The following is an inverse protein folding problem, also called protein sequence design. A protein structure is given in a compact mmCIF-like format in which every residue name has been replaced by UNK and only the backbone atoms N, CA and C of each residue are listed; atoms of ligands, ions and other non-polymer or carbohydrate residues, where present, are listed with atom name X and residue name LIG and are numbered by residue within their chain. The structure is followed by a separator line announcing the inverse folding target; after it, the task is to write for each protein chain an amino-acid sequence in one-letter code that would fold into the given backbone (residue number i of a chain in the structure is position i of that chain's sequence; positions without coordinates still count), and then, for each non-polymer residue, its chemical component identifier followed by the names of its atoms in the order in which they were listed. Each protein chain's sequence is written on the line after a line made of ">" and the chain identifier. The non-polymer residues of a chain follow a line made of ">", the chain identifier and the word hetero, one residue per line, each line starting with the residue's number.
data_IF_162563550701
#
_entry.id   IF_162563550701
#
_cell.length_a   1.000
_cell.length_b   1.000
_cell.length_c   1.000
_cell.angle_alpha   90.00
_cell.angle_beta   90.00
_cell.angle_gamma   90.00
#
_symmetry.space_group_name_H-M   'P 1'
#
loop_
_entity.id
_entity.type
_entity.pdbx_description
1 polymer ?
#
# COMPACT_ATOMS: atom_id res chain seq x y z
N UNK A 1 34.68 -55.09 -1.05
CA UNK A 1 33.70 -54.77 0.12
C UNK A 1 32.05 -54.30 -0.12
N UNK A 2 30.98 -55.77 -0.93
CA UNK A 2 29.84 -54.95 -1.22
C UNK A 2 28.72 -54.33 -0.30
N UNK A 3 28.40 -53.20 -0.32
CA UNK A 3 27.05 -52.86 0.99
C UNK A 3 26.05 -52.51 -0.30
N UNK A 4 24.96 -53.49 -0.32
CA UNK A 4 23.71 -53.08 -0.65
C UNK A 4 22.89 -52.24 -1.26
N UNK A 5 22.19 -51.44 -2.13
CA UNK A 5 21.15 -50.68 -2.50
C UNK A 5 19.91 -51.42 -1.82
N UNK A 6 18.78 -51.18 -0.97
CA UNK A 6 18.01 -50.95 -1.13
C UNK A 6 16.95 -49.87 -1.82
N UNK A 7 16.27 -51.13 -2.80
CA UNK A 7 14.76 -50.00 -3.43
C UNK A 7 13.67 -50.57 -2.54
N UNK A 8 13.04 -48.84 -2.39
CA UNK A 8 11.44 -49.02 -2.18
C UNK A 8 10.62 -49.24 -3.05
N UNK A 9 9.80 -49.74 -2.90
CA UNK A 9 8.55 -49.72 -4.44
C UNK A 9 7.54 -48.88 -3.58
N UNK A 10 6.91 -48.04 -4.13
CA UNK A 10 5.64 -47.71 -3.45
C UNK A 10 4.21 -48.11 -4.38
N UNK A 11 3.72 -49.08 -3.44
CA UNK A 11 2.09 -49.63 -4.33
C UNK A 11 1.21 -48.16 -4.29
N UNK A 12 0.89 -47.96 -5.52
CA UNK A 12 -0.35 -47.87 -5.78
C UNK A 12 -1.49 -48.11 -4.93
N UNK A 13 -2.76 -47.53 -4.37
CA UNK A 13 -3.83 -48.16 -4.09
C UNK A 13 -5.35 -47.38 -4.45
N UNK A 14 -5.81 -47.39 -5.68
CA UNK A 14 -6.89 -46.70 -6.53
C UNK A 14 -7.98 -47.54 -5.53
N UNK A 15 -8.75 -46.76 -5.20
CA UNK A 15 -10.00 -47.14 -4.87
C UNK A 15 -11.22 -46.20 -5.61
N UNK A 16 -11.91 -46.86 -6.46
CA UNK A 16 -12.96 -46.19 -6.64
C UNK A 16 -14.37 -46.27 -6.24
N UNK A 17 -14.90 -45.29 -6.10
CA UNK A 17 -16.07 -45.10 -5.94
C UNK A 17 -17.18 -44.75 -6.86
N UNK A 18 -18.21 -45.17 -7.16
CA UNK A 18 -18.96 -44.70 -8.21
C UNK A 18 -20.36 -44.00 -7.34
N UNK A 19 -20.40 -42.66 -8.20
CA UNK A 19 -21.66 -42.02 -7.41
C UNK A 19 -22.46 -41.82 -8.42
N UNK A 20 -23.76 -42.23 -8.50
CA UNK A 20 -25.22 -42.38 -8.92
C UNK A 20 -25.48 -41.26 -9.29
N UNK A 21 -25.36 -40.21 -10.24
CA UNK A 21 -27.01 -39.51 -10.52
C UNK A 21 -27.74 -39.38 -10.74
N UNK A 22 -29.31 -39.62 -9.65
CA UNK A 22 -30.52 -39.91 -10.34
C UNK A 22 -30.64 -38.37 -10.62
N UNK A 23 -31.15 -38.13 -12.27
CA UNK A 23 -31.64 -36.69 -12.51
C UNK A 23 -33.15 -36.92 -12.35
N UNK A 24 -33.95 -35.91 -11.16
CA UNK A 24 -34.85 -35.43 -11.22
C UNK A 24 -35.26 -34.48 -12.25
N UNK A 25 -36.07 -34.59 -12.94
CA UNK A 25 -36.95 -33.73 -13.79
C UNK A 25 -38.21 -32.95 -13.27
N UNK A 26 -38.06 -31.78 -13.08
CA UNK A 26 -39.31 -30.48 -12.45
C UNK A 26 -39.49 -29.79 -14.02
N UNK A 27 -40.63 -30.11 -13.93
CA UNK A 27 -41.37 -29.42 -15.26
C UNK A 27 -41.04 -27.59 -15.41
N UNK A 28 -40.69 -27.14 -16.42
CA UNK A 28 -40.42 -25.73 -16.63
C UNK A 28 -41.76 -25.75 -16.43
N UNK A 29 -42.44 -24.73 -16.04
CA UNK A 29 -43.77 -23.36 -16.42
C UNK A 29 -42.94 -22.20 -16.67
N UNK A 30 -43.41 -21.84 -18.21
CA UNK A 30 -43.49 -20.71 -18.62
C UNK A 30 -43.86 -20.03 -17.87
N UNK A 31 -43.55 -18.63 -17.22
CA UNK A 31 -43.94 -17.52 -16.69
C UNK A 31 -43.00 -16.40 -17.61
N UNK A 32 -43.64 -15.58 -18.73
CA UNK A 32 -43.26 -14.70 -19.63
C UNK A 32 -43.19 -13.78 -18.62
N UNK A 33 -41.68 -13.51 -18.01
CA UNK A 33 -41.54 -11.91 -17.14
C UNK A 33 -41.07 -11.18 -17.83
N UNK A 34 -41.55 -10.18 -18.49
CA UNK A 34 -41.35 -8.81 -19.38
C UNK A 34 -39.85 -8.57 -18.46
N UNK A 35 -38.50 -8.75 -19.01
CA UNK A 35 -37.74 -7.87 -18.79
C UNK A 35 -37.82 -6.35 -19.28
N UNK A 36 -37.54 -5.94 -17.77
CA UNK A 36 -37.68 -4.49 -17.97
C UNK A 36 -36.42 -3.99 -18.57
N UNK A 37 -35.71 -3.62 -19.62
CA UNK A 37 -34.09 -3.73 -19.85
C UNK A 37 -34.00 -1.90 -19.05
N UNK A 38 -33.65 -2.51 -17.83
CA UNK A 38 -32.56 -1.15 -16.81
C UNK A 38 -31.38 -1.54 -18.09
N UNK A 39 -30.92 -1.13 -18.91
CA UNK A 39 -30.06 -0.38 -19.27
C UNK A 39 -29.31 0.56 -18.62
N UNK A 40 -28.79 0.35 -17.41
CA UNK A 40 -27.83 1.54 -16.91
C UNK A 40 -26.42 1.08 -17.66
N UNK A 41 -26.39 2.02 -18.85
CA UNK A 41 -25.50 2.68 -19.91
C UNK A 41 -24.11 3.04 -18.89
N UNK A 42 -23.36 2.08 -18.69
CA UNK A 42 -21.86 2.66 -18.07
C UNK A 42 -21.45 3.71 -18.98
N UNK A 43 -21.70 5.03 -18.79
CA UNK A 43 -21.60 6.21 -19.23
C UNK A 43 -19.73 6.17 -19.14
N UNK A 44 -19.44 5.58 -20.19
CA UNK A 44 -18.43 5.74 -21.09
C UNK A 44 -17.37 7.06 -20.46
N UNK A 45 -16.91 7.29 -19.45
CA UNK A 45 -16.60 8.69 -19.30
C UNK A 45 -16.05 9.23 -19.83
N UNK A 46 -16.09 10.64 -20.66
CA UNK A 46 -14.92 10.91 -21.64
C UNK A 46 -13.90 11.14 -20.88
N UNK A 47 -12.86 10.26 -21.87
CA UNK A 47 -11.42 10.06 -21.14
C UNK A 47 -10.48 11.91 -21.00
N UNK A 48 -11.38 13.16 -21.34
CA UNK A 48 -10.86 14.57 -21.40
C UNK A 48 -10.93 14.83 -19.97
N UNK A 49 -11.71 14.22 -19.27
CA UNK A 49 -12.77 14.96 -17.62
C UNK A 49 -12.14 14.77 -16.62
N UNK A 50 -11.56 15.52 -16.06
CA UNK A 50 -11.25 15.80 -14.68
C UNK A 50 -12.31 15.05 -13.66
N UNK A 51 -12.15 13.71 -12.88
CA UNK A 51 -13.75 13.06 -12.55
C UNK A 51 -13.95 13.48 -11.06
N UNK A 52 -12.55 13.92 -10.36
CA UNK A 52 -13.12 14.95 -8.97
C UNK A 52 -13.92 15.82 -9.61
N UNK A 53 -13.95 16.26 -10.33
CA UNK A 53 -14.31 17.50 -10.22
C UNK A 53 -16.10 17.85 -10.49
N UNK A 54 -16.28 16.46 -10.78
CA UNK A 54 -17.95 16.15 -10.72
C UNK A 54 -18.87 15.77 -9.44
N UNK A 55 -17.22 15.56 -8.11
CA UNK A 55 -17.72 15.43 -7.08
C UNK A 55 -18.44 17.14 -6.56
N UNK A 56 -19.81 16.90 -5.74
CA UNK A 56 -20.52 17.98 -4.55
C UNK A 56 -19.54 18.58 -3.70
N UNK A 57 -18.98 19.89 -3.63
CA UNK A 57 -18.25 20.06 -2.86
C UNK A 57 -17.16 20.58 -2.76
N UNK A 58 -16.61 19.29 -3.68
CA UNK A 58 -15.31 19.26 -4.30
C UNK A 58 -14.46 20.62 -5.25
N UNK A 59 -12.86 20.45 -4.11
CA UNK A 59 -12.67 22.29 -4.83
C UNK A 59 -12.65 21.94 -6.74
N UNK A 60 -13.00 22.76 -7.78
CA UNK A 60 -12.32 22.34 -9.26
C UNK A 60 -11.38 22.52 -9.00
N UNK A 61 -10.33 21.58 -9.85
CA UNK A 61 -9.36 21.66 -10.57
C UNK A 61 -9.05 21.70 -11.94
N UNK A 62 -7.88 22.49 -12.10
CA UNK A 62 -7.89 22.48 -13.91
C UNK A 62 -6.93 21.40 -14.31
N UNK A 63 -7.93 21.42 -15.56
CA UNK A 63 -7.06 19.73 -16.70
C UNK A 63 -5.99 19.84 -17.00
N UNK A 64 -4.77 18.96 -16.95
CA UNK A 64 -3.77 18.93 -17.88
C UNK A 64 -3.56 18.54 -19.12
N UNK A 65 -2.56 18.69 -19.91
CA UNK A 65 -2.42 17.95 -21.11
C UNK A 65 -2.63 16.54 -20.87
N UNK A 66 -1.42 16.15 -19.84
CA UNK A 66 -1.09 14.50 -19.62
C UNK A 66 -2.37 13.77 -20.07
N UNK A 67 -2.20 12.08 -20.54
CA UNK A 67 -3.17 11.53 -20.59
C UNK A 67 -3.99 10.98 -19.48
N UNK A 68 -3.28 10.93 -18.07
CA UNK A 68 -3.67 10.41 -16.98
C UNK A 68 -2.73 11.11 -15.68
N UNK A 69 -3.25 11.23 -14.79
CA UNK A 69 -2.94 11.75 -13.57
C UNK A 69 -3.78 11.14 -12.63
N UNK A 70 -3.05 11.07 -10.74
CA UNK A 70 -3.81 11.43 -9.82
C UNK A 70 -3.01 11.95 -8.53
N UNK A 71 -3.59 12.80 -7.81
CA UNK A 71 -3.23 13.24 -6.93
C UNK A 71 -3.78 12.36 -5.75
N UNK A 72 -2.81 11.70 -4.49
CA UNK A 72 -3.42 11.16 -3.51
C UNK A 72 -2.72 11.30 -1.85
N UNK A 73 -3.87 11.43 -1.37
CA UNK A 73 -3.12 12.09 0.36
C UNK A 73 -2.81 10.28 1.02
N UNK A 74 -1.42 10.02 1.21
CA UNK A 74 -0.83 8.70 1.23
C UNK A 74 -1.44 8.12 3.11
N UNK A 75 -1.79 8.93 3.98
CA UNK A 75 -2.11 8.53 5.62
C UNK A 75 -3.45 7.55 5.35
N UNK A 76 -4.49 7.98 4.52
CA UNK A 76 -6.10 7.84 4.22
C UNK A 76 -6.41 7.17 2.76
N UNK A 77 -5.69 7.39 1.84
CA UNK A 77 -5.53 7.50 0.33
C UNK A 77 -6.95 7.68 -0.34
N UNK A 78 -6.93 8.95 -0.10
CA UNK A 78 -8.10 9.76 -0.25
C UNK A 78 -7.55 10.43 -1.52
N UNK A 79 -8.14 10.26 -2.62
CA UNK A 79 -7.67 10.62 -4.32
C UNK A 79 -8.61 12.11 -4.23
N UNK A 80 -7.30 12.79 -4.02
CA UNK A 80 -7.73 14.26 -4.44
C UNK A 80 -7.86 15.20 -6.09
N UNK A 81 -6.98 14.49 -6.91
CA UNK A 81 -7.28 14.81 -8.16
C UNK A 81 -7.46 13.01 -9.36
N UNK A 82 -8.21 12.99 -9.90
CA UNK A 82 -8.41 12.20 -10.97
C UNK A 82 -8.58 12.19 -11.89
N UNK A 83 -8.13 12.18 -13.10
CA UNK A 83 -8.04 12.19 -14.54
C UNK A 83 -7.40 10.82 -15.05
N UNK A 84 -8.15 9.86 -15.62
CA UNK A 84 -7.97 8.66 -16.55
C UNK A 84 -7.26 7.89 -15.49
N UNK A 85 -7.15 7.81 -13.97
CA UNK A 85 -6.34 7.03 -13.37
C UNK A 85 -6.23 5.54 -13.42
N UNK A 86 -7.23 5.14 -13.76
CA UNK A 86 -7.14 3.55 -13.96
C UNK A 86 -6.99 3.32 -15.56
N UNK A 87 -6.50 4.56 -16.45
CA UNK A 87 -6.23 3.70 -17.79
C UNK A 87 -4.57 3.22 -18.03
N UNK A 88 -4.90 1.84 -18.20
CA UNK A 88 -3.33 1.49 -18.92
C UNK A 88 -2.65 2.06 -19.85
N UNK A 89 -1.18 2.41 -18.98
CA UNK A 89 -0.51 3.05 -19.85
C UNK A 89 1.38 2.24 -19.70
N UNK A 90 1.93 3.00 -20.72
CA UNK A 90 3.08 2.82 -21.16
C UNK A 90 4.06 3.05 -19.33
N UNK A 91 4.63 2.58 -18.60
CA UNK A 91 5.15 3.27 -17.42
C UNK A 91 6.37 3.77 -17.92
N UNK A 92 7.39 3.93 -18.72
CA UNK A 92 8.84 3.97 -18.83
C UNK A 92 9.48 3.54 -17.27
N UNK A 93 10.16 3.97 -17.34
CA UNK A 93 11.03 4.29 -16.02
C UNK A 93 11.13 4.07 -14.77
N UNK A 94 9.52 5.10 -14.49
CA UNK A 94 8.57 4.65 -13.29
C UNK A 94 8.12 3.03 -12.90
N UNK A 95 8.71 1.87 -13.50
CA UNK A 95 8.88 0.41 -13.18
C UNK A 95 9.48 0.23 -11.77
N UNK A 96 10.72 1.49 -12.05
CA UNK A 96 12.20 1.32 -11.23
C UNK A 96 11.66 1.12 -9.71
N UNK A 97 10.90 2.24 -9.32
CA UNK A 97 9.79 2.23 -7.90
C UNK A 97 9.84 0.53 -7.68
N UNK A 98 8.83 0.23 -8.47
CA UNK A 98 8.81 -1.53 -7.83
C UNK A 98 10.11 -2.45 -7.97
N UNK A 99 10.70 -1.98 -8.73
CA UNK A 99 12.32 -3.09 -8.84
C UNK A 99 12.73 -2.70 -7.00
N UNK A 100 13.26 -1.45 -7.53
CA UNK A 100 13.68 -1.20 -5.77
C UNK A 100 13.10 -1.53 -4.48
N UNK A 101 11.57 -1.54 -4.21
CA UNK A 101 11.04 -1.81 -3.28
C UNK A 101 10.65 -3.39 -3.50
N UNK A 102 10.38 -4.30 -4.29
CA UNK A 102 11.04 -5.26 -4.18
C UNK A 102 12.52 -6.40 -3.62
N UNK A 103 13.42 -5.46 -4.35
CA UNK A 103 14.44 -5.46 -4.06
C UNK A 103 15.35 -5.16 -2.45
N UNK A 104 14.57 -4.47 -2.39
CA UNK A 104 14.78 -4.05 -0.50
C UNK A 104 14.21 -4.98 0.42
N UNK A 105 12.59 -5.39 -0.37
CA UNK A 105 12.00 -6.73 0.85
C UNK A 105 12.36 -8.02 0.81
N UNK A 106 13.30 -8.22 -0.23
CA UNK A 106 13.70 -9.57 -0.55
C UNK A 106 15.72 -9.67 -0.44
N UNK A 107 16.06 -8.21 -0.39
CA UNK A 107 17.98 -8.89 0.01
C UNK A 107 18.20 -7.40 1.11
N UNK A 108 19.52 -7.75 1.46
CA UNK A 108 20.23 -6.54 2.14
C UNK A 108 21.24 -5.91 1.53
N UNK A 109 21.04 -4.88 2.39
CA UNK A 109 22.03 -3.55 1.54
C UNK A 109 23.07 -4.08 1.23
N UNK A 110 23.97 -5.00 2.31
CA UNK A 110 25.64 -5.42 2.17
C UNK A 110 26.13 -6.68 1.16
N UNK A 111 24.58 -6.84 0.70
CA UNK A 111 24.63 -8.17 -0.35
C UNK A 111 25.27 -7.88 -1.41
N UNK A 112 26.77 -8.92 -2.06
CA UNK A 112 26.83 -8.82 -3.44
C UNK A 112 26.89 -9.37 -4.58
N UNK A 113 26.25 -8.01 -5.47
CA UNK A 113 25.76 -8.03 -6.49
C UNK A 113 26.89 -8.65 -7.71
N UNK A 114 26.84 -9.70 -8.18
CA UNK A 114 27.87 -9.54 -9.42
C UNK A 114 27.63 -9.82 -10.61
N UNK A 115 27.60 -8.74 -11.15
CA UNK A 115 27.40 -8.40 -12.78
C UNK A 115 27.46 -9.71 -13.66
N UNK A 116 26.76 -10.14 -14.07
CA UNK A 116 26.57 -11.61 -15.23
C UNK A 116 26.18 -11.04 -16.45
N UNK A 117 26.08 -11.49 -17.99
CA UNK A 117 25.53 -11.45 -18.72
C UNK A 117 24.15 -10.86 -18.75
N UNK A 118 23.64 -11.47 -17.87
CA UNK A 118 22.43 -10.89 -17.76
C UNK A 118 22.04 -9.49 -17.72
N UNK A 119 22.44 -8.58 -16.90
CA UNK A 119 22.97 -7.11 -16.89
C UNK A 119 23.79 -6.72 -18.43
N UNK A 120 24.58 -7.06 -18.25
CA UNK A 120 25.94 -6.29 -18.97
C UNK A 120 25.14 -6.36 -20.37
N UNK A 121 24.88 -7.67 -21.07
CA UNK A 121 24.26 -7.60 -22.36
C UNK A 121 22.43 -7.50 -22.56
N UNK A 122 21.75 -7.45 -21.31
CA UNK A 122 20.46 -7.19 -21.34
C UNK A 122 20.13 -6.37 -21.98
N UNK A 123 20.43 -4.86 -22.02
CA UNK A 123 20.40 -4.04 -22.42
C UNK A 123 20.61 -3.68 -23.90
N UNK A 124 20.28 -3.46 -24.72
CA UNK A 124 20.03 -4.03 -26.10
C UNK A 124 19.56 -2.36 -26.79
N UNK A 125 18.67 -1.72 -26.29
CA UNK A 125 18.12 -0.23 -27.40
C UNK A 125 18.48 1.05 -26.56
N UNK A 126 20.17 0.88 -26.09
CA UNK A 126 20.60 2.10 -25.87
C UNK A 126 20.16 3.05 -24.78
N UNK A 127 19.31 2.27 -23.41
CA UNK A 127 18.58 2.61 -22.69
C UNK A 127 19.50 3.28 -21.52
N UNK A 128 19.48 3.88 -20.92
CA UNK A 128 20.24 4.42 -19.55
C UNK A 128 20.70 3.40 -18.89
N UNK A 129 22.35 3.29 -18.55
CA UNK A 129 22.87 2.52 -18.07
C UNK A 129 23.99 2.62 -16.90
N UNK A 130 24.89 2.28 -16.65
CA UNK A 130 26.03 2.56 -15.91
C UNK A 130 27.65 2.45 -16.55
N UNK A 131 27.06 1.29 -17.17
CA UNK A 131 28.69 0.93 -17.88
C UNK A 131 29.25 0.06 -17.35
N UNK A 132 28.08 -1.30 -16.52
CA UNK A 132 28.75 -1.95 -15.79
C UNK A 132 29.42 -3.57 -16.54
N UNK A 133 30.35 -3.87 -15.89
CA UNK A 133 31.16 -4.76 -16.62
C UNK A 133 30.73 -6.67 -16.60
N UNK A 134 31.22 -7.43 -16.84
CA UNK A 134 31.48 -8.98 -16.47
C UNK A 134 32.11 -8.95 -15.22
N UNK A 135 31.96 -9.82 -14.09
CA UNK A 135 32.37 -9.61 -12.92
C UNK A 135 32.51 -8.65 -12.05
N UNK A 136 31.87 -7.48 -12.71
CA UNK A 136 31.96 -6.55 -11.72
C UNK A 136 30.93 -6.52 -10.11
N UNK A 137 31.60 -6.41 -9.23
CA UNK A 137 30.72 -6.43 -8.23
C UNK A 137 30.14 -5.02 -7.04
N UNK A 138 29.40 -5.58 -7.27
CA UNK A 138 28.07 -4.15 -6.45
C UNK A 138 27.91 -4.31 -5.00
N UNK A 139 27.44 -3.95 -3.92
CA UNK A 139 26.71 -3.85 -2.74
C UNK A 139 25.11 -3.54 -3.91
N UNK A 140 24.54 -4.63 -2.95
CA UNK A 140 22.57 -4.07 -3.14
C UNK A 140 22.41 -2.37 -2.84
N UNK A 141 23.21 -1.95 -1.76
CA UNK A 141 22.63 -0.63 -1.82
C UNK A 141 23.14 0.95 -2.92
N UNK A 142 24.43 -0.15 -3.35
CA UNK A 142 24.69 0.58 -4.93
C UNK A 142 23.94 0.04 -6.39
N UNK A 143 23.51 -0.39 -5.85
CA UNK A 143 22.88 -0.78 -6.73
C UNK A 143 21.61 -0.26 -6.78
N UNK A 144 20.88 -0.09 -5.87
CA UNK A 144 19.86 0.83 -5.50
C UNK A 144 19.70 2.02 -6.48
N UNK A 145 20.60 2.89 -5.52
CA UNK A 145 21.36 3.97 -5.95
C UNK A 145 21.27 4.37 -7.66
N UNK A 146 22.11 3.11 -8.20
CA UNK A 146 22.38 3.02 -9.63
C UNK A 146 20.91 3.01 -10.22
N UNK A 147 20.06 2.16 -9.61
CA UNK A 147 18.67 2.05 -10.59
C UNK A 147 17.87 3.30 -10.43
N UNK A 148 17.90 3.77 -9.18
CA UNK A 148 17.45 5.77 -9.18
C UNK A 148 17.42 6.58 -9.55
N UNK A 149 19.29 6.91 -9.17
CA UNK A 149 19.56 8.03 -9.43
C UNK A 149 19.93 8.16 -10.89
N UNK A 150 20.83 6.70 -11.78
CA UNK A 150 21.00 6.78 -13.14
C UNK A 150 20.31 5.94 -14.03
N UNK A 151 19.13 5.61 -13.30
CA UNK A 151 17.62 5.02 -14.39
C UNK A 151 18.36 3.71 -14.95
N UNK A 152 19.67 3.24 -14.00
CA UNK A 152 20.15 1.85 -14.75
C UNK A 152 19.43 1.08 -14.86
N UNK A 153 19.79 0.88 -15.87
CA UNK A 153 18.41 -0.74 -17.00
C UNK A 153 19.54 -2.10 -16.79
N UNK A 154 21.24 -1.92 -16.87
CA UNK A 154 21.98 -3.39 -16.73
C UNK A 154 21.83 -3.51 -15.44
N UNK A 155 21.94 -2.49 -14.05
CA UNK A 155 21.79 -2.97 -12.74
C UNK A 155 20.64 -3.15 -12.82
N UNK A 156 19.32 -3.04 -13.04
CA UNK A 156 18.10 -3.06 -12.25
C UNK A 156 17.55 -4.73 -13.12
N UNK A 157 18.12 -5.32 -14.59
CA UNK A 157 18.49 -6.33 -14.62
C UNK A 157 19.19 -7.29 -13.75
N UNK A 158 20.13 -7.20 -13.66
CA UNK A 158 21.20 -7.88 -12.39
C UNK A 158 20.54 -8.03 -11.18
N UNK A 159 19.93 -6.69 -10.42
CA UNK A 159 18.99 -7.03 -9.71
C UNK A 159 18.15 -8.13 -9.92
N UNK A 160 17.19 -7.93 -10.27
CA UNK A 160 15.96 -9.02 -10.73
C UNK A 160 16.74 -10.31 -10.90
N UNK A 161 17.65 -10.39 -11.50
CA UNK A 161 18.45 -11.79 -11.78
C UNK A 161 19.14 -12.53 -10.17
N UNK A 162 19.28 -11.33 -9.49
CA UNK A 162 20.25 -11.63 -8.59
C UNK A 162 18.91 -11.91 -7.08
N UNK A 163 17.89 -11.28 -6.93
CA UNK A 163 16.84 -11.21 -6.49
C UNK A 163 15.98 -12.08 -6.55
N UNK A 164 15.90 -12.80 -7.62
CA UNK A 164 14.72 -13.58 -8.03
C UNK A 164 15.38 -15.18 -8.86
N UNK A 165 16.72 -15.12 -8.85
CA UNK A 165 17.39 -16.38 -9.50
C UNK A 165 16.75 -16.51 -10.94
N UNK A 166 16.12 -15.55 -11.86
CA UNK A 166 16.44 -15.06 -12.95
C UNK A 166 15.07 -13.52 -13.22
N UNK A 167 15.31 -13.25 -14.53
CA UNK A 167 14.25 -11.50 -14.02
C UNK A 167 12.86 -12.48 -14.65
N UNK A 168 12.70 -12.97 -15.28
CA UNK A 168 11.32 -13.94 -15.20
C UNK A 168 10.67 -14.08 -14.03
N UNK A 169 11.55 -14.83 -12.89
CA UNK A 169 11.17 -14.99 -11.62
C UNK A 169 10.80 -13.47 -10.75
N UNK A 170 12.07 -13.03 -10.65
CA UNK A 170 11.62 -11.44 -10.50
C UNK A 170 10.76 -10.92 -10.57
N UNK A 171 10.13 -10.84 -12.39
CA UNK A 171 8.56 -9.92 -13.20
C UNK A 171 8.07 -10.91 -12.00
N UNK A 172 7.61 -12.07 -11.84
CA UNK A 172 6.67 -13.01 -11.07
C UNK A 172 6.36 -12.36 -9.45
N UNK A 173 7.50 -11.83 -8.66
CA UNK A 173 7.43 -11.57 -7.32
C UNK A 173 6.91 -10.17 -7.75
N UNK A 174 7.24 -9.26 -8.68
CA UNK A 174 6.45 -7.73 -9.09
C UNK A 174 5.58 -7.74 -8.97
N UNK A 175 4.91 -9.11 -10.02
CA UNK A 175 3.42 -8.74 -10.12
C UNK A 175 2.76 -9.33 -9.12
N UNK A 176 3.51 -10.43 -8.35
CA UNK A 176 2.21 -11.14 -6.82
C UNK A 176 2.53 -9.45 -5.92
N UNK A 177 3.64 -8.83 -5.48
CA UNK A 177 3.57 -7.83 -5.13
C UNK A 177 2.73 -6.43 -5.53
N UNK A 178 2.45 -6.02 -6.58
CA UNK A 178 1.66 -5.59 -7.16
C UNK A 178 -0.40 -6.08 -6.76
N UNK A 179 -0.15 -6.85 -6.69
CA UNK A 179 -1.42 -7.74 -6.59
C UNK A 179 -1.67 -7.78 -4.84
N UNK A 180 -0.72 -7.72 -3.61
CA UNK A 180 -0.88 -7.30 -2.61
C UNK A 180 -1.05 -5.85 -2.44
N UNK A 181 -0.30 -5.10 -3.15
CA UNK A 181 -1.09 -3.55 -2.59
C UNK A 181 -2.04 -2.97 -3.10
N UNK A 182 -2.91 -4.40 -3.89
CA UNK A 182 -4.10 -3.69 -4.07
C UNK A 182 -4.66 -2.93 -5.79
N UNK A 183 -3.26 -3.39 -6.56
CA UNK A 183 -3.01 -3.14 -7.97
C UNK A 183 -4.55 -4.10 -8.68
N UNK A 184 -4.73 -3.47 -9.38
CA UNK A 184 -5.86 -4.24 -10.25
C UNK A 184 -5.65 -3.80 -12.00
N UNK A 185 -4.98 -2.66 -12.37
CA UNK A 185 -4.69 -3.01 -13.73
C UNK A 185 -3.43 -2.43 -13.98
N UNK A 186 -2.07 -3.41 -13.38
CA UNK A 186 -0.93 -3.39 -13.77
C UNK A 186 -0.27 -4.03 -13.93
N UNK A 187 0.49 -4.39 -14.97
CA UNK A 187 1.11 -5.52 -15.22
C UNK A 187 2.64 -5.28 -15.89
N UNK A 188 3.71 -5.98 -14.71
CA UNK A 188 5.04 -6.20 -15.00
C UNK A 188 5.56 -7.11 -15.77
N UNK A 189 6.51 -6.79 -17.01
CA UNK A 189 6.79 -7.92 -17.84
C UNK A 189 8.53 -7.79 -17.67
N UNK A 190 8.81 -6.74 -17.37
CA UNK A 190 10.72 -6.43 -17.42
C UNK A 190 10.87 -5.70 -15.86
N UNK A 191 11.67 -5.75 -15.47
CA UNK A 191 12.32 -4.62 -14.11
C UNK A 191 12.71 -3.03 -14.72
N UNK A 192 12.78 -3.04 -16.05
CA UNK A 192 13.62 -1.81 -16.37
C UNK A 192 12.48 -1.10 -16.87
N UNK A 193 11.39 -0.92 -17.28
CA UNK A 193 10.27 -0.28 -18.05
C UNK A 193 10.62 0.28 -18.99
N UNK A 194 11.48 -0.50 -20.43
CA UNK A 194 11.58 -0.60 -21.49
C UNK A 194 10.46 -1.13 -22.10
N UNK A 195 10.00 -0.80 -23.09
CA UNK A 195 8.91 -1.03 -23.82
C UNK A 195 8.20 -2.56 -23.94
N UNK A 196 7.24 -2.66 -23.32
CA UNK A 196 7.14 -4.14 -23.99
C UNK A 196 5.49 -4.08 -24.29
N UNK A 197 4.27 -4.17 -25.29
CA UNK A 197 3.27 -4.56 -25.59
C UNK A 197 2.23 -4.86 -24.47
N UNK A 198 2.69 -5.71 -23.63
CA UNK A 198 2.17 -6.02 -22.39
C UNK A 198 2.41 -5.22 -20.92
N UNK A 199 2.93 -4.70 -20.90
CA UNK A 199 3.62 -3.94 -19.99
C UNK A 199 2.87 -2.94 -19.42
N UNK A 200 2.08 -2.41 -17.86
CA UNK A 200 1.02 -1.35 -18.54
C UNK A 200 0.76 -1.31 -17.08
N UNK A 201 0.61 0.26 -16.49
CA UNK A 201 0.46 0.45 -15.22
C UNK A 201 -0.65 1.46 -15.80
N UNK A 202 -1.52 1.86 -14.38
CA UNK A 202 -2.19 2.53 -14.25
C UNK A 202 -1.50 3.97 -13.06
N UNK A 203 -2.21 5.23 -13.14
CA UNK A 203 -1.42 6.39 -12.63
C UNK A 203 -2.10 6.01 -10.79
N UNK A 204 -3.13 5.47 -10.83
CA UNK A 204 -3.64 4.75 -9.33
C UNK A 204 -2.96 3.54 -8.87
N UNK A 205 -2.85 2.62 -9.54
CA UNK A 205 -1.85 1.57 -9.31
C UNK A 205 -0.45 2.05 -8.51
N UNK A 206 0.10 2.97 -9.49
CA UNK A 206 1.69 3.23 -9.11
C UNK A 206 1.17 4.38 -8.20
N UNK A 207 0.15 4.92 -7.71
CA UNK A 207 0.33 5.35 -6.76
C UNK A 207 0.50 4.83 -5.26
N UNK A 208 -0.36 3.47 -5.05
CA UNK A 208 0.17 2.79 -4.13
C UNK A 208 1.81 1.82 -4.04
N UNK A 209 2.37 1.49 -5.23
CA UNK A 209 3.17 1.08 -5.11
C UNK A 209 4.42 2.39 -4.89
N UNK A 210 4.10 3.22 -4.98
CA UNK A 210 4.47 4.70 -4.83
C UNK A 210 4.58 5.14 -2.84
N UNK A 211 3.19 4.74 -2.63
CA UNK A 211 3.60 4.79 -1.21
C UNK A 211 4.01 3.88 -0.58
N UNK A 212 3.63 2.63 -0.78
CA UNK A 212 4.27 1.33 -0.21
C UNK A 212 6.02 1.77 -0.08
N UNK A 213 6.34 1.98 -1.20
CA UNK A 213 8.47 2.38 -1.40
C UNK A 213 8.37 3.51 -0.37
N UNK A 214 7.48 4.69 -0.70
CA UNK A 214 8.02 5.46 -0.06
C UNK A 214 7.57 5.28 1.85
N UNK A 215 6.93 4.56 2.35
CA UNK A 215 7.13 3.66 3.51
C UNK A 215 8.22 3.22 3.63
N UNK A 216 9.27 3.11 3.06
CA UNK A 216 10.60 2.15 3.50
C UNK A 216 11.07 3.66 3.52
N UNK A 217 12.15 3.84 4.36
CA UNK A 217 13.34 4.78 4.94
C UNK A 217 14.44 4.56 4.26
N UNK A 218 15.00 3.60 3.52
CA UNK A 218 16.25 3.72 2.26
C UNK A 218 15.68 4.08 1.45
N UNK A 219 14.46 3.42 0.77
CA UNK A 219 13.92 4.14 -0.38
C UNK A 219 13.66 5.54 -0.54
N UNK A 220 13.23 6.07 0.57
CA UNK A 220 13.56 7.15 0.72
C UNK A 220 14.12 8.46 0.73
N UNK A 221 15.27 7.57 1.28
CA UNK A 221 16.62 8.29 1.34
C UNK A 221 17.15 8.55 -0.38
N UNK A 222 17.44 7.01 -0.88
CA UNK A 222 17.54 7.18 -2.39
C UNK A 222 17.06 7.76 -3.01
N UNK A 223 15.31 8.10 -3.19
CA UNK A 223 14.65 8.52 -4.03
C UNK A 223 14.56 9.72 -3.70
N UNK A 224 15.33 10.83 -2.80
CA UNK A 224 15.80 11.94 -2.31
C UNK A 224 17.03 12.47 -3.04
N UNK A 225 18.08 11.18 -3.15
CA UNK A 225 19.37 11.71 -4.04
C UNK A 225 19.51 11.98 -5.19
N UNK A 226 20.44 13.43 -5.24
CA UNK A 226 20.73 14.41 -6.74
C UNK A 226 21.74 13.67 -7.13
N UNK A 227 22.72 12.92 -6.62
CA UNK A 227 23.75 12.89 -6.82
C UNK A 227 24.42 11.68 -6.06
N UNK A 228 25.17 10.95 -6.72
CA UNK A 228 25.41 9.68 -5.90
C UNK A 228 27.31 8.94 -6.14
N UNK A 229 27.91 8.96 -5.47
CA UNK A 229 29.68 8.35 -5.92
C UNK A 229 29.71 7.02 -6.00
N UNK A 230 29.18 6.00 -6.81
CA UNK A 230 30.04 4.81 -6.68
C UNK A 230 31.58 5.17 -6.50
N UNK A 231 31.80 4.26 -5.48
CA UNK A 231 33.09 3.60 -5.63
C UNK A 231 33.79 2.81 -6.57
N UNK A 232 35.50 3.21 -6.73
CA UNK A 232 36.22 2.05 -7.55
C UNK A 232 35.41 0.57 -7.14
N UNK A 233 35.31 -0.07 -7.98
CA UNK A 233 35.01 -1.45 -7.77
C UNK A 233 36.03 -2.29 -7.92
N UNK A 234 36.25 -3.75 -8.01
CA UNK A 234 37.04 -5.21 -8.42
C UNK A 234 37.49 -5.04 -10.17
N UNK A 235 36.77 -4.50 -10.79
CA UNK A 235 37.04 -4.41 -12.32
C UNK A 235 37.01 -3.12 -12.68
N UNK A 236 36.23 -1.45 -12.24
CA UNK A 236 36.67 -0.73 -12.13
C UNK A 236 37.97 0.31 -11.28
N UNK A 237 38.84 0.61 -11.84
CA UNK A 237 39.41 1.60 -11.12
C UNK A 237 39.39 2.60 -10.58
N UNK A 238 38.16 3.37 -11.00
CA UNK A 238 37.44 4.43 -10.88
C UNK A 238 36.45 4.94 -10.26
N UNK A 239 36.05 5.69 -9.55
CA UNK A 239 35.04 6.57 -9.11
C UNK A 239 34.17 6.87 -10.23
N UNK A 240 32.41 6.38 -10.03
CA UNK A 240 31.89 6.79 -11.54
C UNK A 240 30.73 7.97 -10.71
N UNK A 241 30.72 8.97 -10.69
CA UNK A 241 29.41 10.22 -10.14
C UNK A 241 27.98 9.80 -11.08
N UNK A 242 27.35 9.36 -10.39
CA UNK A 242 25.99 9.20 -10.97
C UNK A 242 24.92 10.17 -10.76
N UNK A 243 24.36 10.75 -11.26
CA UNK A 243 23.54 12.27 -11.43
C UNK A 243 21.92 12.02 -11.53
N UNK A 244 21.03 12.56 -11.12
CA UNK A 244 19.64 12.23 -10.97
C UNK A 244 19.02 13.24 -11.98
N UNK A 245 18.54 12.96 -12.83
CA UNK A 245 17.45 13.75 -14.29
C UNK A 245 16.74 14.11 -13.17
N UNK A 246 15.75 13.63 -11.93
CA UNK A 246 14.77 13.91 -11.64
C UNK A 246 14.60 15.38 -11.35
N UNK A 247 14.25 16.49 -11.62
CA UNK A 247 14.37 17.89 -11.53
C UNK A 247 13.76 18.24 -10.19
N UNK A 248 12.69 17.97 -9.91
CA UNK A 248 12.02 18.20 -8.76
C UNK A 248 12.41 18.48 -7.29
N UNK A 249 13.42 17.72 -7.04
CA UNK A 249 14.35 17.49 -5.68
C UNK A 249 15.44 18.20 -5.77
N UNK A 250 15.86 18.67 -7.32
CA UNK A 250 17.04 19.40 -7.82
C UNK A 250 17.21 20.87 -7.48
N UNK A 251 17.87 21.51 -6.51
CA UNK A 251 17.37 23.13 -5.92
C UNK A 251 18.07 23.47 -7.00
N UNK A 252 18.92 23.23 -7.65
CA UNK A 252 19.46 24.24 -9.19
C UNK A 252 18.20 24.03 -10.56
N UNK A 253 17.40 23.35 -10.68
CA UNK A 253 16.81 22.87 -11.67
C UNK A 253 15.36 23.95 -12.12
N UNK A 254 15.04 24.44 -12.99
CA UNK A 254 13.93 25.39 -13.18
C UNK A 254 12.32 24.28 -12.56
N UNK A 255 12.69 22.85 -12.42
CA UNK A 255 11.21 22.10 -12.18
C UNK A 255 11.47 21.34 -10.67
N UNK A 256 12.29 22.36 -10.10
CA UNK A 256 12.46 22.52 -8.47
C UNK A 256 11.18 22.68 -7.03
N UNK A 257 10.66 21.80 -7.10
CA UNK A 257 9.80 21.96 -5.98
C UNK A 257 10.00 21.39 -4.60
N UNK A 258 10.17 22.86 -3.73
CA UNK A 258 10.81 22.54 -2.19
C UNK A 258 9.99 21.24 -1.72
N UNK A 259 8.46 21.18 -1.82
CA UNK A 259 8.03 20.12 -0.92
C UNK A 259 8.50 18.59 -1.51
N UNK A 260 8.66 18.74 -2.87
CA UNK A 260 9.34 17.11 -3.48
C UNK A 260 10.12 16.78 -2.30
N UNK A 261 9.82 15.14 -1.65
CA UNK A 261 10.96 14.67 -1.06
C UNK A 261 11.33 13.14 -1.64
N UNK A 262 10.84 12.86 -2.81
CA UNK A 262 11.47 12.28 -3.84
C UNK A 262 10.82 11.46 -4.69
N UNK A 263 11.16 10.54 -5.89
CA UNK A 263 10.15 10.42 -6.80
C UNK A 263 11.05 9.62 -7.85
N UNK A 264 10.54 9.73 -9.45
CA UNK A 264 11.38 9.42 -10.64
C UNK A 264 10.69 9.74 -11.62
N UNK A 265 10.95 10.04 -12.30
CA UNK A 265 11.17 10.48 -14.44
C UNK A 265 11.33 8.72 -14.70
N UNK A 266 10.52 9.13 -16.17
CA UNK A 266 10.86 8.56 -17.35
C UNK A 266 10.18 8.78 -18.56
N UNK A 267 10.93 8.47 -19.31
CA UNK A 267 10.53 8.76 -20.99
C UNK A 267 10.93 7.50 -21.59
N UNK A 268 10.00 7.27 -22.37
CA UNK A 268 10.04 6.19 -23.83
C UNK A 268 9.28 6.50 -24.96
N UNK A 269 9.52 6.39 -26.54
CA UNK A 269 8.83 6.94 -27.51
C UNK A 269 7.07 6.64 -27.29
N UNK A 270 7.25 5.28 -26.62
CA UNK A 270 5.61 4.47 -26.69
C UNK A 270 5.06 5.19 -25.24
N UNK A 271 6.02 5.49 -24.22
CA UNK A 271 5.40 6.22 -23.26
C UNK A 271 4.70 7.46 -22.80
N UNK A 272 5.39 8.45 -23.69
CA UNK A 272 5.87 10.04 -23.37
C UNK A 272 5.85 10.12 -21.87
N UNK A 273 6.59 11.04 -21.80
CA UNK A 273 6.96 11.64 -20.21
C UNK A 273 5.86 10.82 -19.43
N UNK A 274 7.07 10.08 -18.26
CA UNK A 274 6.47 9.75 -16.89
C UNK A 274 6.70 10.34 -15.70
N UNK A 275 6.02 10.97 -14.68
CA UNK A 275 6.61 11.42 -13.21
C UNK A 275 5.71 10.65 -12.23
N UNK A 276 6.37 10.17 -11.40
CA UNK A 276 5.80 9.44 -10.22
C UNK A 276 6.61 9.94 -8.92
N UNK A 277 5.95 11.23 -7.86
CA UNK A 277 6.80 11.78 -7.00
C UNK A 277 5.88 11.92 -5.55
N UNK A 278 6.40 11.73 -4.65
CA UNK A 278 6.06 12.46 -3.57
C UNK A 278 6.09 13.99 -2.60
N UNK A 279 5.24 14.35 -2.49
CA UNK A 279 5.57 15.73 -2.06
C UNK A 279 4.92 15.33 -0.08
N UNK A 280 6.17 16.39 0.57
CA UNK A 280 4.95 16.78 2.41
C UNK A 280 5.41 18.23 2.09
N UNK A 281 3.77 18.05 2.59
CA UNK A 281 3.85 20.26 2.95
C UNK A 281 2.40 19.66 3.83
N UNK A 282 2.33 21.13 5.24
CA UNK A 282 1.28 21.44 6.51
C UNK A 282 0.83 19.99 6.94
N UNK A 283 1.67 19.02 7.14
CA UNK A 283 1.43 17.63 7.95
C UNK A 283 0.53 16.63 6.79
N UNK A 284 0.20 16.67 5.38
CA UNK A 284 -0.14 16.52 5.16
C UNK A 284 1.31 15.49 3.72
N UNK A 285 1.05 13.97 2.90
CA UNK A 285 1.76 14.08 2.03
C UNK A 285 0.96 13.38 1.09
N UNK A 286 1.28 13.81 0.08
CA UNK A 286 0.64 13.57 -1.53
C UNK A 286 1.41 13.06 -2.15
N UNK A 287 1.07 12.08 -2.88
CA UNK A 287 1.71 11.04 -3.79
C UNK A 287 0.81 11.86 -5.23
N UNK A 288 1.96 12.05 -6.54
CA UNK A 288 1.38 12.46 -7.51
C UNK A 288 2.22 11.73 -8.89
N UNK A 289 1.24 11.26 -9.59
CA UNK A 289 1.42 10.48 -11.02
C UNK A 289 1.14 11.21 -12.40
N UNK A 290 1.80 11.04 -13.19
CA UNK A 290 1.52 12.16 -14.31
C UNK A 290 2.09 11.48 -15.33
N UNK A 291 0.99 10.77 -16.42
CA UNK A 291 1.45 9.75 -17.37
C UNK A 291 1.21 10.18 -18.47
N UNK A 292 2.21 10.26 -19.94
CA UNK A 292 1.80 10.16 -20.77
C UNK A 292 1.59 11.41 -21.43
N UNK A 293 2.23 12.15 -20.64
CA UNK A 293 2.70 13.64 -21.07
C UNK A 293 3.72 14.06 -21.91
N UNK A 294 3.88 15.28 -22.51
CA UNK A 294 4.70 15.75 -23.68
C UNK A 294 6.11 15.97 -22.85
N UNK A 295 7.14 16.05 -23.16
CA UNK A 295 8.53 16.30 -23.41
C UNK A 295 8.80 17.43 -22.24
N UNK A 296 8.81 17.99 -21.10
CA UNK A 296 9.22 19.26 -20.61
C UNK A 296 7.57 20.15 -19.69
N UNK A 297 6.45 18.61 -19.96
CA UNK A 297 5.70 19.51 -19.37
C UNK A 297 4.99 19.29 -17.80
N UNK A 298 5.24 17.27 -17.65
CA UNK A 298 5.18 16.85 -16.32
C UNK A 298 5.27 17.10 -15.11
N UNK A 299 6.82 17.94 -15.19
CA UNK A 299 6.75 18.74 -13.92
C UNK A 299 6.34 19.88 -13.49
N UNK A 300 5.81 20.82 -14.17
CA UNK A 300 4.85 21.85 -14.33
C UNK A 300 3.35 21.42 -13.86
N UNK A 301 3.11 20.56 -14.42
CA UNK A 301 1.57 19.47 -14.54
C UNK A 301 1.78 18.87 -12.92
N UNK A 302 2.54 18.21 -12.65
CA UNK A 302 2.54 17.61 -11.14
C UNK A 302 2.94 18.70 -10.19
N UNK A 303 3.52 20.00 -9.65
CA UNK A 303 3.53 20.90 -9.18
C UNK A 303 2.47 21.41 -9.16
N UNK A 304 1.61 21.77 -10.42
CA UNK A 304 0.49 22.32 -10.39
C UNK A 304 -0.85 21.90 -9.60
N UNK A 305 -0.71 20.30 -9.79
CA UNK A 305 -1.37 19.42 -8.97
C UNK A 305 -1.28 19.07 -7.42
N UNK A 306 -0.13 19.19 -7.44
CA UNK A 306 0.39 19.11 -5.54
C UNK A 306 -0.01 20.21 -5.21
N UNK A 307 0.69 21.36 -5.97
CA UNK A 307 -0.45 22.83 -5.46
C UNK A 307 -2.07 23.10 -4.91
N UNK A 308 -2.60 22.46 -5.94
CA UNK A 308 -4.03 22.23 -5.58
C UNK A 308 -4.37 21.35 -4.62
N UNK A 309 -4.04 19.96 -4.31
CA UNK A 309 -4.27 19.54 -3.30
C UNK A 309 -3.93 19.97 -2.02
N UNK A 310 -2.80 20.72 -1.76
CA UNK A 310 -2.09 21.15 -0.83
C UNK A 310 -2.70 22.42 -0.05
N UNK A 311 -3.40 23.31 -1.02
CA UNK A 311 -3.57 23.99 -1.19
C UNK A 311 -5.77 24.94 -0.79
N UNK A 312 -6.07 23.40 -0.75
CA UNK A 312 -7.51 23.09 -1.02
C UNK A 312 -8.02 21.97 -0.04
N UNK A 313 -7.29 21.52 0.38
CA UNK A 313 -7.86 20.30 1.49
C UNK A 313 -6.56 20.63 2.45
N UNK A 314 -7.44 19.94 3.54
CA UNK A 314 -6.78 19.47 5.14
C UNK A 314 -6.44 18.60 5.58
N UNK A 315 -5.86 17.98 6.62
CA UNK A 315 -6.36 16.95 7.45
C UNK A 315 -8.06 17.24 8.65
N UNK A 316 -8.42 16.67 8.68
CA UNK A 316 -10.38 17.12 9.66
C UNK A 316 -9.99 16.01 10.65
N UNK A 317 -9.57 16.20 12.05
CA UNK A 317 -9.85 15.22 12.81
C UNK A 317 -11.52 15.10 13.36
N UNK A 318 -11.70 13.93 13.51
CA UNK A 318 -12.99 13.24 14.17
C UNK A 318 -13.10 13.47 15.48
N UNK A 319 -14.76 14.04 15.85
CA UNK A 319 -14.30 13.90 17.54
C UNK A 319 -14.79 12.35 17.90
N UNK A 320 -14.49 12.02 19.16
CA UNK A 320 -14.68 11.16 19.78
C UNK A 320 -16.14 10.67 20.05
N UNK A 321 -17.03 10.16 19.59
CA UNK A 321 -18.42 10.32 19.55
C UNK A 321 -18.72 8.74 20.47
N UNK A 322 -19.42 8.56 21.34
CA UNK A 322 -19.97 6.87 21.89
C UNK A 322 -19.24 6.20 21.07
N UNK A 323 -18.02 5.64 20.64
CA UNK A 323 -17.05 4.28 20.45
C UNK A 323 -15.45 4.73 21.06
N UNK A 324 -15.26 3.85 21.53
CA UNK A 324 -13.70 3.72 22.09
C UNK A 324 -13.08 3.79 20.58
N UNK A 325 -12.31 4.38 20.25
CA UNK A 325 -11.64 4.74 18.83
C UNK A 325 -10.30 4.19 19.13
N UNK A 326 -9.84 2.65 18.27
CA UNK A 326 -8.46 1.96 18.38
C UNK A 326 -7.63 2.67 17.43
N UNK A 327 -8.44 2.88 16.13
CA UNK A 327 -6.67 4.20 15.22
C UNK A 327 -7.80 4.54 14.14
N UNK A 328 -7.13 5.51 13.70
CA UNK A 328 -7.68 6.16 12.57
C UNK A 328 -8.68 7.61 13.02
N UNK A 329 -9.91 7.67 11.65
CA UNK A 329 -10.33 9.02 12.38
C UNK A 329 -10.01 10.60 12.29
N UNK A 330 -9.10 10.52 11.24
CA UNK A 330 -8.85 11.82 10.39
C UNK A 330 -8.98 11.46 9.24
N UNK A 331 -9.74 11.99 8.47
CA UNK A 331 -10.37 12.24 7.38
C UNK A 331 -9.51 13.57 6.53
N UNK A 332 -9.38 13.52 5.20
CA UNK A 332 -8.53 14.18 4.05
C UNK A 332 -10.34 15.30 3.43
N UNK A 333 -10.35 16.10 3.78
CA UNK A 333 -11.52 17.00 2.99
C UNK A 333 -11.29 18.62 2.95
N UNK A 334 -11.74 19.04 1.79
CA UNK A 334 -11.90 20.36 1.64
C UNK A 334 -11.81 21.23 2.44
N UNK A 335 -11.26 22.50 2.13
CA UNK A 335 -10.80 23.36 3.39
C UNK A 335 -12.05 23.87 3.56
N UNK A 336 -12.47 24.02 4.81
CA UNK A 336 -14.04 24.59 5.80
C UNK A 336 -14.53 23.31 5.64
N UNK A 337 -14.57 21.96 5.27
CA UNK A 337 -15.23 20.89 6.08
C UNK A 337 -15.46 20.63 7.22
N UNK A 338 -16.71 20.12 7.77
CA UNK A 338 -16.63 19.73 8.88
C UNK A 338 -17.54 18.48 9.27
N UNK A 339 -17.75 17.94 9.94
CA UNK A 339 -17.80 17.00 10.33
C UNK A 339 -19.64 16.48 9.93
N UNK A 340 -20.46 17.57 10.01
CA UNK A 340 -21.40 17.76 9.07
C UNK A 340 -21.38 17.17 7.59
N UNK A 341 -20.32 17.79 7.00
CA UNK A 341 -20.14 17.18 6.07
C UNK A 341 -20.26 16.02 5.36
N UNK A 342 -19.77 15.03 6.42
CA UNK A 342 -19.58 13.60 5.80
C UNK A 342 -20.53 12.84 6.09
N UNK A 343 -20.90 11.87 5.57
CA UNK A 343 -21.43 10.59 5.96
C UNK A 343 -20.61 9.16 6.12
N UNK A 344 -21.27 8.46 7.01
CA UNK A 344 -20.38 7.16 7.02
C UNK A 344 -20.74 5.83 6.72
N UNK A 345 -20.64 4.68 6.64
CA UNK A 345 -20.63 3.32 6.14
C UNK A 345 -20.01 2.56 7.54
N UNK A 346 -20.24 1.93 8.38
CA UNK A 346 -19.66 1.06 9.21
C UNK A 346 -19.80 -0.47 8.43
N UNK A 347 -18.70 -1.51 8.54
CA UNK A 347 -18.26 -2.78 8.32
C UNK A 347 -17.99 -3.14 9.44
N UNK A 348 -18.67 -4.46 9.96
CA UNK A 348 -18.19 -5.51 11.47
C UNK A 348 -17.47 -6.37 11.21
N UNK A 349 -16.62 -6.74 11.64
CA UNK A 349 -15.76 -8.04 11.18
C UNK A 349 -14.77 -8.01 12.89
N UNK A 350 -14.98 -9.41 12.86
CA UNK A 350 -13.87 -9.55 14.57
C UNK A 350 -14.00 -8.99 15.55
N UNK A 351 -15.37 -8.49 16.04
CA UNK A 351 -15.58 -7.75 16.96
C UNK A 351 -14.94 -6.22 17.07
N UNK A 352 -14.70 -5.74 15.52
CA UNK A 352 -14.24 -4.62 15.35
C UNK A 352 -15.48 -3.65 14.14
N UNK A 353 -15.10 -2.57 14.28
CA UNK A 353 -16.43 -1.96 13.67
C UNK A 353 -14.86 -0.97 12.98
N UNK A 354 -15.27 -1.25 11.08
CA UNK A 354 -14.45 -0.61 10.55
C UNK A 354 -15.68 0.82 9.57
N UNK A 355 -15.09 2.01 10.34
CA UNK A 355 -15.75 3.32 9.88
C UNK A 355 -15.30 3.82 8.43
N UNK A 356 -15.97 3.88 7.44
CA UNK A 356 -15.38 4.83 6.22
C UNK A 356 -16.58 6.19 6.22
N UNK A 357 -15.21 6.92 6.65
CA UNK A 357 -15.96 8.51 5.85
C UNK A 357 -16.11 8.94 4.77
N UNK A 358 -16.88 9.85 4.40
CA UNK A 358 -17.37 9.77 2.76
C UNK A 358 -17.24 11.48 2.95
N UNK A 359 -17.10 12.48 1.83
CA UNK A 359 -17.21 13.59 1.31
C UNK A 359 -18.10 13.55 -0.14
N UNK A 360 -19.03 13.54 -0.33
CA UNK A 360 -19.93 14.08 -1.63
C UNK A 360 -19.76 12.93 -2.59
N UNK A 361 -19.87 11.54 -1.47
CA UNK A 361 -19.96 10.13 -1.77
C UNK A 361 -18.48 9.73 -1.97
N UNK A 362 -17.03 10.63 -2.04
CA UNK A 362 -15.65 9.74 -2.23
C UNK A 362 -15.31 9.61 -0.52
N UNK A 363 -14.76 8.54 -0.63
CA UNK A 363 -14.16 8.09 0.43
C UNK A 363 -12.99 9.38 0.76
N UNK A 364 -12.76 9.25 2.21
CA UNK A 364 -11.93 10.41 2.61
C UNK A 364 -11.23 10.15 4.20
N UNK A 365 -11.55 8.66 4.35
CA UNK A 365 -10.44 8.22 5.57
C UNK A 365 -11.59 7.23 6.12
N UNK A 366 -10.71 6.72 7.01
CA UNK A 366 -11.23 5.30 8.04
C UNK A 366 -11.30 5.67 9.39
N UNK A 367 -11.88 4.93 10.14
CA UNK A 367 -11.60 4.49 12.00
C UNK A 367 -12.00 3.39 11.95
N UNK A 368 -11.29 2.72 13.04
CA UNK A 368 -11.46 1.32 13.91
C UNK A 368 -12.00 1.63 14.76
N UNK A 369 -12.51 1.17 15.57
CA UNK A 369 -13.86 1.56 16.51
C UNK A 369 -13.96 -0.22 16.93
N UNK A 370 -13.85 -0.02 18.51
CA UNK A 370 -14.70 -1.68 19.26
C UNK A 370 -15.79 -1.07 19.17
N UNK A 371 -16.13 -2.57 18.87
CA UNK A 371 -17.59 -3.08 18.98
C UNK A 371 -18.62 -3.00 19.98
N UNK A 372 -18.78 -1.97 21.12
CA UNK A 372 -18.99 -2.40 22.05
C UNK A 372 -20.14 -3.56 22.35
N UNK A 373 -21.00 -3.99 21.63
CA UNK A 373 -21.83 -5.28 22.03
C UNK A 373 -20.98 -6.58 21.75
N UNK A 374 -19.93 -6.87 21.03
CA UNK A 374 -18.97 -7.95 21.36
C UNK A 374 -18.59 -8.02 22.34
N UNK A 375 -18.05 -6.83 23.40
CA UNK A 375 -17.53 -6.75 24.97
C UNK A 375 -18.91 -7.24 25.77
N UNK A 376 -19.76 -6.80 25.53
CA UNK A 376 -20.83 -7.18 26.37
C UNK A 376 -21.08 -8.76 26.23
N UNK A 377 -20.95 -8.91 25.03
CA UNK A 377 -21.16 -10.66 25.46
C UNK A 377 -20.43 -11.98 25.43
N UNK A 378 -18.53 -11.10 25.42
CA UNK A 378 -17.65 -12.10 25.62
C UNK A 378 -17.48 -11.76 27.11
N UNK A 379 -17.76 -10.75 27.90
CA UNK A 379 -18.22 -10.38 29.59
C UNK A 379 -18.74 -11.19 29.91
N UNK A 380 -20.16 -11.39 29.29
CA UNK A 380 -21.18 -12.75 29.88
C UNK A 380 -20.78 -13.71 29.52
N UNK A 381 -20.83 -14.02 28.93
CA UNK A 381 -20.36 -15.80 28.50
C UNK A 381 -18.64 -15.69 29.51
N UNK A 382 -17.90 -15.22 29.52
CA UNK A 382 -17.22 -15.39 30.23
C UNK A 382 -17.37 -15.11 31.90
N UNK A 383 -18.26 -14.16 32.43
CA UNK A 383 -18.72 -14.34 33.64
C UNK A 383 -19.85 -15.87 33.76
N UNK A 384 -20.26 -16.22 32.94
CA UNK A 384 -21.03 -17.28 32.92
C UNK A 384 -20.47 -18.93 32.97
N UNK A 385 -19.24 -18.73 32.20
CA UNK A 385 -18.28 -19.85 32.32
C UNK A 385 -17.43 -19.83 34.20
N UNK A 386 -17.21 -18.67 34.21
CA UNK A 386 -16.80 -18.69 35.73
C UNK A 386 -17.74 -18.61 36.74
N UNK A 387 -18.89 -18.51 36.85
CA UNK A 387 -19.72 -19.32 37.60
C UNK A 387 -20.10 -20.39 37.42
N UNK A 388 -19.97 -21.12 36.39
CA UNK A 388 -20.03 -22.47 36.16
C UNK A 388 -18.89 -23.63 36.23
N UNK A 389 -17.65 -22.77 36.72
CA UNK A 389 -16.66 -23.01 37.34
C UNK A 389 -16.77 -23.21 38.53
N UNK A 390 -17.12 -22.04 39.23
CA UNK A 390 -17.44 -21.90 40.71
C UNK A 390 -18.15 -22.81 41.11
N UNK A 391 -19.11 -22.95 40.31
CA UNK A 391 -20.29 -23.94 40.91
C UNK A 391 -19.79 -25.33 40.59
N UNK A 392 -19.24 -26.00 40.00
CA UNK A 392 -18.24 -27.41 39.46
C UNK A 392 -17.27 -27.39 40.67
N UNK A 393 -16.95 -26.05 41.46
CA UNK A 393 -15.70 -26.46 42.31
C UNK A 393 -16.42 -26.41 43.46
N UNK A 394 -17.45 -25.84 44.09
CA UNK A 394 -18.27 -26.29 44.62
C UNK A 394 -19.12 -27.28 45.25
N UNK A 395 -19.60 -27.86 43.94
CA UNK A 395 -19.81 -29.03 44.26
C UNK A 395 -18.79 -30.37 44.08
N UNK A 396 -17.77 -30.18 43.90
CA UNK A 396 -16.74 -31.36 43.99
C UNK A 396 -15.68 -31.45 45.44
N UNK A 397 -16.52 -30.05 46.26
CA UNK A 397 -15.40 -29.87 47.21
C UNK A 397 -16.25 -29.60 48.78
N UNK A 398 -17.56 -31.03 48.86
CA UNK A 398 -18.79 -30.41 49.99
C UNK A 398 -18.16 -30.38 51.05
N UNK A 399 -17.04 -30.44 51.78
CA UNK A 399 -16.19 -30.27 53.13
C UNK A 399 -15.92 -29.44 53.26
N UNK A 400 -15.65 -28.31 52.99
CA UNK A 400 -14.69 -26.86 53.44
C UNK A 400 -16.14 -26.25 54.26
N UNK A 401 -15.11 -25.71 55.36
CA UNK A 401 -16.45 -24.56 56.45
C UNK A 401 -16.45 -23.61 55.12
N UNK A 402 -18.20 -23.06 55.37
CA UNK A 402 -18.70 -22.09 55.22
C UNK A 402 -17.72 -20.73 55.06
N UNK A 403 -17.03 -20.54 56.37
CA UNK A 403 -16.49 -19.15 56.46
C UNK A 403 -15.21 -18.98 55.32
N UNK A 404 -14.69 -19.15 54.45
CA UNK A 404 -14.16 -18.91 53.39
C UNK A 404 -14.71 -18.01 51.96
N UNK A 405 -15.59 -18.18 51.88
CA UNK A 405 -16.70 -17.92 50.42
C UNK A 405 -17.04 -16.91 51.14
N UNK A 406 -17.46 -16.19 52.64
CA UNK A 406 -17.70 -14.95 52.89
C UNK A 406 -16.91 -14.08 53.28
N UNK A 407 -15.51 -14.16 53.69
CA UNK A 407 -14.56 -13.53 53.49
C UNK A 407 -13.83 -13.31 52.40
N UNK A 408 -13.83 -13.81 50.97
CA UNK A 408 -13.88 -13.25 49.54
C UNK A 408 -14.71 -12.60 49.26
N UNK A 409 -15.92 -12.47 48.93
CA UNK A 409 -16.88 -11.50 48.96
C UNK A 409 -17.02 -10.28 49.70
N UNK A 410 -17.09 -10.69 50.80
CA UNK A 410 -16.35 -9.17 51.45
C UNK A 410 -15.40 -8.42 50.75
N UNK A 411 -14.49 -8.85 50.90
CA UNK A 411 -13.13 -8.01 50.01
C UNK A 411 -13.44 -7.66 48.74
N UNK A 412 -14.46 -8.23 47.93
CA UNK A 412 -14.92 -7.90 46.72
C UNK A 412 -15.83 -6.70 46.77
N UNK A 413 -16.19 -6.58 47.73
CA UNK A 413 -17.26 -5.57 47.87
C UNK A 413 -16.87 -4.11 48.69
N UNK A 414 -15.32 -4.62 49.32
CA UNK A 414 -15.01 -3.50 49.87
C UNK A 414 -13.46 -2.61 49.06
N UNK A 415 -13.05 -3.36 48.11
CA UNK A 415 -12.02 -2.78 47.59
C UNK A 415 -12.63 -2.35 46.30
N UNK A 416 -13.55 -2.78 45.90
CA UNK A 416 -14.64 -2.51 44.41
C UNK A 416 -14.39 -1.10 44.09
N UNK A 417 -15.33 -0.15 45.17
CA UNK A 417 -15.66 1.09 45.08
C UNK A 417 -13.83 1.84 45.30
N UNK A 418 -13.26 1.31 46.17
CA UNK A 418 -11.95 2.06 46.29
C UNK A 418 -11.35 2.25 45.03
N UNK A 419 -10.79 1.42 44.04
CA UNK A 419 -10.74 1.24 42.94
C UNK A 419 -10.91 2.22 42.23
N UNK A 420 -12.72 1.86 41.87
CA UNK A 420 -13.13 2.81 40.83
C UNK A 420 -12.93 4.67 41.67
N UNK A 421 -13.15 4.75 42.44
CA UNK A 421 -13.04 6.02 42.92
C UNK A 421 -11.67 6.32 42.66
N UNK A 422 -10.08 5.73 42.48
CA UNK A 422 -8.83 6.19 42.14
C UNK A 422 -8.63 6.35 40.64
N UNK A 423 -9.77 5.06 40.01
CA UNK A 423 -9.77 5.56 38.32
C UNK A 423 -10.27 6.70 37.98
N UNK A 424 -11.30 7.26 38.49
CA UNK A 424 -12.17 8.64 38.34
C UNK A 424 -11.38 9.67 38.37
N UNK A 425 -10.99 10.07 39.59
CA UNK A 425 -9.87 11.38 40.39
C UNK A 425 -8.55 11.00 40.74
N UNK A 426 -7.89 10.94 40.10
CA UNK A 426 -6.50 10.83 41.04
C UNK A 426 -6.31 12.26 41.31
N UNK A 427 -6.81 13.24 41.29
CA UNK A 427 -6.52 14.40 42.02
C UNK A 427 -6.66 14.48 44.10
N UNK A 428 -7.05 13.32 44.00
CA UNK A 428 -7.05 12.70 45.34
C UNK A 428 -6.30 12.46 46.47
N UNK A 429 -4.93 11.88 45.78
CA UNK A 429 -4.10 11.48 46.12
C UNK A 429 -2.82 12.30 46.84
N UNK A 430 -2.84 14.21 46.62
CA UNK A 430 -2.35 14.79 46.86
C UNK A 430 -2.49 15.21 48.23
N UNK A 431 -3.70 15.35 49.28
CA UNK A 431 -3.75 16.03 50.36
C UNK A 431 -3.59 14.79 51.47
N UNK A 432 -2.61 13.93 51.45
CA UNK A 432 -2.60 13.04 52.67
C UNK A 432 -1.09 12.62 53.07
N UNK A 433 -0.55 13.82 52.91
CA UNK A 433 0.99 14.28 53.37
C UNK A 433 0.97 15.97 54.39
N UNK A 434 0.23 15.80 55.66
CA UNK A 434 1.01 16.39 56.33
C UNK A 434 0.74 15.65 57.66
#
# INVERSE_FOLDING_TARGET
>A
MMIKKKRITAALLALGLGAVTMFSQFPVSAAEETAQDTDAAAQTADPSVVVTNGIDGWPQASDISSAAAIVMETSTNTVLYSKNADQPLYPASAVKIMTCLVALENSSLDEQVTMTATGVSGVTDGGANISSQLDEVFTMEQCLYAIMVASANDIALQVAEHVGGSVDAFVQIMNTRAQELGCTNTVFTNPTGLPDENQHITAHDMALIMEAAMANDTFRTIAATTSYTLPATNVSGGERVLTNNFTMINSTSDGYYKPCIGGKEGYTEASGSTLVCEASKNNMKLVCIVLNGASGVTDDEAIALLNYGFDNFAPLTIADDDFNRLSGGTVIAPNGATEDNLTTEDTSSDGQITRQYYFGGTPVGTAILEDAEQQTNDAAVTGQKNMEAAQAYSASHTTAPYYIIGAIGAAFLLFFPVLMIKVINPELLLNTRQ
#
